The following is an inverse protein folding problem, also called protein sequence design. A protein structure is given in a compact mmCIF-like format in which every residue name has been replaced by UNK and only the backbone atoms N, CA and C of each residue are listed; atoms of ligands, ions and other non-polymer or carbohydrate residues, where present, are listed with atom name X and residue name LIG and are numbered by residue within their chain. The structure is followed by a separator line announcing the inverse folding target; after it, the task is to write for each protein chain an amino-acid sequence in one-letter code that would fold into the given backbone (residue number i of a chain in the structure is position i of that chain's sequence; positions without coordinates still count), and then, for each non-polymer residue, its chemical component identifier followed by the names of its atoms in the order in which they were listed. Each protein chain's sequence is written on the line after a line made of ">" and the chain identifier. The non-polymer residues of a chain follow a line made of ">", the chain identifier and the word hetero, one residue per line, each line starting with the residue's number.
data_IF_977462695808
#
_entry.id   IF_977462695808
#
_cell.length_a   1.000
_cell.length_b   1.000
_cell.length_c   1.000
_cell.angle_alpha   90.00
_cell.angle_beta   90.00
_cell.angle_gamma   90.00
#
_symmetry.space_group_name_H-M   'P 1'
#
loop_
_entity.id
_entity.type
_entity.pdbx_description
1 polymer ?
#
# COMPACT_ATOMS: atom_id res chain seq x y z
N UNK A 1 8.34 -6.15 30.65
CA UNK A 1 9.38 -7.07 30.57
C UNK A 1 9.40 -7.39 28.70
N UNK A 2 8.38 -7.66 28.38
CA UNK A 2 8.25 -8.36 26.74
C UNK A 2 8.49 -7.16 25.98
N UNK A 3 7.72 -5.98 25.92
CA UNK A 3 8.30 -4.77 25.17
C UNK A 3 9.48 -4.29 25.28
N UNK A 4 10.49 -4.41 25.54
CA UNK A 4 12.03 -3.85 25.73
C UNK A 4 12.82 -5.17 25.38
N UNK A 5 12.54 -6.48 25.04
CA UNK A 5 13.08 -7.60 24.42
C UNK A 5 12.46 -7.47 22.35
N UNK A 6 11.21 -6.85 22.76
CA UNK A 6 11.05 -6.82 21.36
C UNK A 6 11.27 -5.47 20.44
N UNK A 7 11.34 -4.31 21.29
CA UNK A 7 12.17 -3.56 20.88
C UNK A 7 13.81 -3.35 20.45
N UNK A 8 14.88 -4.17 21.28
CA UNK A 8 15.90 -4.97 21.12
C UNK A 8 16.40 -5.63 19.80
N UNK A 9 14.90 -6.39 19.39
CA UNK A 9 15.26 -7.15 18.53
C UNK A 9 14.64 -6.38 17.14
N UNK A 10 13.96 -5.09 17.31
CA UNK A 10 13.61 -4.61 16.47
C UNK A 10 14.87 -3.45 16.20
N UNK A 11 15.62 -3.23 16.75
CA UNK A 11 16.82 -2.42 16.89
C UNK A 11 17.76 -3.05 16.38
N UNK A 12 18.17 -4.60 16.88
CA UNK A 12 19.25 -5.34 16.10
C UNK A 12 18.81 -5.27 14.54
N UNK A 13 17.67 -5.81 14.18
CA UNK A 13 17.01 -5.97 12.80
C UNK A 13 17.47 -4.77 11.90
N UNK A 14 17.38 -3.31 12.42
CA UNK A 14 17.48 -1.69 12.01
C UNK A 14 18.98 -1.76 11.54
N UNK A 15 20.24 -2.05 12.70
CA UNK A 15 21.75 -1.90 12.56
C UNK A 15 21.79 -2.76 11.47
N UNK A 16 21.41 -4.25 11.69
CA UNK A 16 21.93 -4.99 10.34
C UNK A 16 21.28 -4.46 8.85
N UNK A 17 20.31 -3.95 8.93
CA UNK A 17 19.79 -3.16 7.26
C UNK A 17 20.39 -2.16 6.95
N UNK A 18 21.08 -0.87 8.28
CA UNK A 18 21.77 -0.28 7.85
C UNK A 18 23.24 0.17 7.24
N UNK A 19 23.55 -1.47 8.12
CA UNK A 19 25.17 -1.34 7.06
C UNK A 19 25.02 -2.97 6.50
N UNK A 20 24.19 -3.19 5.87
CA UNK A 20 23.98 -4.65 4.69
C UNK A 20 23.48 -3.15 3.64
N UNK A 21 22.84 -2.36 3.73
CA UNK A 21 22.11 -1.25 3.26
C UNK A 21 23.75 -0.17 2.78
N UNK A 22 24.15 0.34 3.46
CA UNK A 22 25.43 0.82 3.02
C UNK A 22 26.68 -0.08 1.74
N UNK A 23 26.71 -1.62 2.42
CA UNK A 23 27.92 -2.53 1.33
C UNK A 23 27.21 -2.06 0.02
N UNK A 24 25.99 -2.13 -0.44
CA UNK A 24 24.83 -2.71 -1.62
C UNK A 24 24.64 -0.68 -2.46
N UNK A 25 24.74 0.08 -1.27
CA UNK A 25 25.09 1.23 -1.73
C UNK A 25 26.58 1.83 -2.51
N UNK A 26 27.17 0.99 -1.91
CA UNK A 26 28.69 1.50 -2.51
C UNK A 26 29.50 0.48 -3.23
N UNK A 27 28.79 -0.80 -3.16
CA UNK A 27 29.01 -1.54 -4.15
C UNK A 27 30.21 -2.70 -3.69
N UNK A 28 30.09 -2.95 -2.34
CA UNK A 28 30.69 -3.38 -1.52
C UNK A 28 30.33 -5.08 -1.70
N UNK A 29 29.00 -5.05 -1.45
CA UNK A 29 28.05 -6.39 -2.01
C UNK A 29 27.38 -6.19 -2.78
N UNK A 30 27.10 -7.49 -3.62
CA UNK A 30 26.42 -7.18 -4.79
C UNK A 30 25.54 -8.18 -4.47
N UNK A 31 24.21 -7.77 -4.40
CA UNK A 31 22.52 -8.20 -4.47
C UNK A 31 23.15 -9.35 -5.30
N UNK A 32 21.79 -10.66 -5.01
CA UNK A 32 21.63 -11.56 -5.43
C UNK A 32 21.75 -11.30 -7.28
N UNK A 33 22.05 -11.65 -8.40
CA UNK A 33 21.65 -11.71 -9.56
C UNK A 33 20.24 -11.91 -9.83
N UNK A 34 19.29 -11.69 -10.90
CA UNK A 34 18.28 -12.43 -11.36
C UNK A 34 18.82 -13.57 -11.97
N UNK A 35 17.92 -14.79 -11.77
CA UNK A 35 18.11 -16.17 -12.68
C UNK A 35 17.85 -15.89 -14.08
N UNK A 36 18.76 -16.49 -14.67
CA UNK A 36 18.84 -16.52 -15.92
C UNK A 36 17.25 -17.50 -16.14
N UNK A 37 16.26 -17.14 -17.20
CA UNK A 37 15.57 -18.04 -17.28
C UNK A 37 15.45 -19.52 -18.13
N UNK A 38 16.43 -19.95 -17.79
CA UNK A 38 17.38 -21.19 -17.80
C UNK A 38 17.41 -21.94 -16.30
N UNK A 39 16.75 -21.45 -15.19
CA UNK A 39 16.35 -22.57 -14.72
C UNK A 39 14.96 -23.17 -14.45
N UNK A 40 15.87 -24.16 -15.46
CA UNK A 40 14.24 -25.29 -15.30
C UNK A 40 13.39 -25.43 -13.59
N UNK A 41 12.14 -25.12 -13.67
CA UNK A 41 11.13 -24.97 -12.76
C UNK A 41 10.46 -26.41 -13.14
N UNK A 42 10.61 -27.41 -12.36
CA UNK A 42 10.16 -28.32 -12.45
C UNK A 42 8.77 -28.43 -12.30
N UNK A 43 8.10 -28.54 -13.50
CA UNK A 43 6.47 -29.34 -13.86
C UNK A 43 5.53 -28.55 -12.03
N UNK A 44 4.96 -27.72 -11.92
CA UNK A 44 4.06 -27.44 -10.91
C UNK A 44 4.17 -25.77 -10.47
N UNK A 45 5.11 -25.46 -10.57
CA UNK A 45 5.01 -23.91 -9.80
C UNK A 45 5.59 -22.79 -11.12
N UNK A 46 4.84 -21.33 -10.79
CA UNK A 46 5.86 -20.32 -11.43
C UNK A 46 6.94 -20.34 -11.42
N UNK A 47 7.62 -19.14 -11.62
CA UNK A 47 9.16 -18.53 -11.38
C UNK A 47 8.85 -17.78 -10.10
N UNK A 48 9.90 -18.31 -9.45
CA UNK A 48 10.29 -17.67 -8.03
C UNK A 48 9.93 -16.39 -8.63
N UNK A 49 9.03 -15.26 -7.63
CA UNK A 49 8.74 -13.91 -7.44
C UNK A 49 9.80 -12.98 -6.56
N UNK A 50 10.62 -12.25 -7.11
CA UNK A 50 11.64 -11.24 -7.10
C UNK A 50 10.96 -9.85 -6.80
N UNK A 51 11.73 -9.04 -5.75
CA UNK A 51 11.59 -7.72 -5.77
C UNK A 51 13.11 -7.44 -6.09
N UNK A 52 12.82 -6.24 -6.87
CA UNK A 52 14.16 -5.16 -7.87
C UNK A 52 14.31 -4.04 -7.19
N UNK A 53 14.84 -4.05 -6.26
CA UNK A 53 15.47 -2.83 -5.21
C UNK A 53 17.07 -2.13 -5.79
N UNK A 54 16.12 -1.04 -5.79
CA UNK A 54 17.95 -0.04 -5.31
C UNK A 54 18.18 1.05 -4.31
N UNK A 55 19.43 0.81 -3.84
CA UNK A 55 19.77 1.58 -2.81
C UNK A 55 20.72 3.12 -3.07
N UNK A 56 20.57 3.01 -4.30
CA UNK A 56 21.49 4.46 -4.83
C UNK A 56 20.75 5.18 -5.95
N UNK A 57 19.71 5.24 -5.79
CA UNK A 57 18.60 6.27 -6.70
C UNK A 57 18.80 5.66 -7.94
N UNK A 58 18.86 4.61 -8.15
CA UNK A 58 18.41 4.15 -9.14
C UNK A 58 20.14 3.47 -10.44
N UNK A 59 21.09 3.64 -9.78
CA UNK A 59 22.07 3.15 -10.22
C UNK A 59 22.68 1.87 -10.16
N UNK A 60 22.29 1.15 -9.14
CA UNK A 60 22.84 -0.02 -9.47
C UNK A 60 21.44 -0.70 -8.96
N UNK A 61 20.96 -2.21 -8.99
CA UNK A 61 19.72 -2.67 -8.95
C UNK A 61 20.08 -4.17 -8.14
N UNK A 62 19.42 -4.68 -6.77
CA UNK A 62 20.04 -6.42 -6.40
C UNK A 62 18.40 -6.58 -6.81
N UNK A 63 18.29 -7.94 -6.49
CA UNK A 63 16.90 -9.03 -6.65
C UNK A 63 17.60 -9.47 -5.40
N UNK A 64 16.13 -9.53 -4.76
CA UNK A 64 15.75 -10.53 -3.19
C UNK A 64 14.44 -11.04 -3.53
N UNK A 65 14.85 -12.92 -3.42
CA UNK A 65 13.77 -13.36 -3.37
C UNK A 65 12.84 -13.46 -2.25
N UNK A 66 11.21 -13.62 -3.02
CA UNK A 66 10.41 -12.94 -1.62
C UNK A 66 10.13 -14.41 -1.00
N UNK A 67 9.76 -14.70 -0.32
CA UNK A 67 9.63 -15.64 0.87
C UNK A 67 7.84 -16.65 0.01
N UNK A 68 7.99 -17.67 0.91
CA UNK A 68 6.97 -18.33 -0.33
C UNK A 68 5.80 -17.87 0.15
N UNK A 69 5.40 -17.21 1.37
CA UNK A 69 4.15 -16.87 1.57
C UNK A 69 3.39 -15.42 0.60
N UNK A 70 4.87 -14.84 -0.31
CA UNK A 70 4.54 -13.44 -1.17
C UNK A 70 5.01 -14.37 -2.33
N UNK A 71 4.63 -15.29 -3.04
CA UNK A 71 5.06 -15.86 -3.80
C UNK A 71 3.55 -15.38 -4.83
N UNK A 72 2.29 -14.54 -4.51
CA UNK A 72 1.32 -14.12 -4.78
C UNK A 72 0.88 -12.44 -5.03
N UNK A 73 2.17 -12.12 -3.83
CA UNK A 73 2.46 -10.62 -3.97
C UNK A 73 1.15 -10.09 -5.45
N UNK A 74 0.66 -8.87 -5.12
CA UNK A 74 0.31 -8.14 -5.56
C UNK A 74 1.08 -6.71 -5.93
N UNK A 75 1.36 -6.45 -4.97
CA UNK A 75 2.13 -4.85 -5.19
C UNK A 75 2.43 -4.57 -3.79
N UNK A 76 3.19 -3.71 -3.58
CA UNK A 76 4.16 -3.37 -2.64
C UNK A 76 3.07 -1.37 -2.20
N UNK A 77 3.80 -1.24 -0.75
CA UNK A 77 3.47 0.36 -0.21
C UNK A 77 4.23 0.97 0.66
N UNK A 78 4.78 1.59 0.63
CA UNK A 78 5.85 2.06 1.62
C UNK A 78 5.00 2.79 2.79
N UNK A 79 5.31 2.88 3.69
CA UNK A 79 4.65 3.95 4.39
C UNK A 79 5.48 5.25 4.54
N UNK A 80 4.12 6.06 4.27
CA UNK A 80 4.72 8.02 3.96
C UNK A 80 5.54 8.18 5.35
N UNK A 81 4.76 7.69 6.42
CA UNK A 81 5.65 8.48 7.76
C UNK A 81 6.68 7.39 7.85
N UNK A 82 7.36 6.37 7.22
CA UNK A 82 8.30 5.86 7.87
C UNK A 82 9.22 5.66 6.70
N UNK A 83 10.55 5.88 5.88
CA UNK A 83 11.52 5.82 5.07
C UNK A 83 11.90 4.41 5.31
N UNK A 84 12.08 3.40 5.93
CA UNK A 84 12.18 1.85 6.43
C UNK A 84 11.30 1.10 6.09
N UNK A 85 9.66 1.40 5.89
CA UNK A 85 8.73 0.41 6.60
C UNK A 85 8.31 0.25 5.28
N UNK A 86 7.97 -0.94 4.53
CA UNK A 86 7.36 -1.01 3.25
C UNK A 86 6.22 -2.83 3.64
N UNK A 87 5.36 -2.76 2.95
CA UNK A 87 4.19 -3.31 3.22
C UNK A 87 3.81 -4.20 1.87
N UNK A 88 3.56 -5.36 1.52
CA UNK A 88 3.56 -6.10 0.67
C UNK A 88 2.00 -6.55 0.87
N UNK A 89 1.09 -6.73 -0.18
CA UNK A 89 -0.45 -7.28 -0.37
C UNK A 89 -0.26 -8.17 -1.46
N UNK A 90 -0.80 -9.30 -1.07
CA UNK A 90 -1.64 -10.65 -1.72
C UNK A 90 -2.96 -10.65 -1.79
N UNK A 91 -3.97 -11.45 -2.04
CA UNK A 91 -5.26 -11.60 -2.28
C UNK A 91 -5.40 -12.15 -0.45
N UNK A 92 -4.62 -12.56 0.31
CA UNK A 92 -5.37 -12.95 1.54
C UNK A 92 -3.97 -13.13 2.32
N UNK A 93 -2.85 -11.99 2.44
CA UNK A 93 -1.74 -11.91 2.42
C UNK A 93 -1.53 -10.07 2.98
N UNK A 94 -1.51 -9.71 3.86
CA UNK A 94 -0.15 -8.33 4.05
C UNK A 94 0.75 -8.79 4.97
N UNK A 95 2.20 -8.70 4.65
CA UNK A 95 3.69 -8.39 5.34
C UNK A 95 3.53 -7.48 5.10
N UNK A 96 4.70 -7.19 6.88
CA UNK A 96 5.33 -5.97 6.82
C UNK A 96 6.97 -6.20 6.47
N UNK A 97 7.40 -5.08 6.33
CA UNK A 97 9.43 -5.35 6.10
C UNK A 97 9.25 -3.60 6.79
N UNK A 98 10.33 -4.17 7.56
CA UNK A 98 11.20 -2.79 8.74
C UNK A 98 12.74 -2.56 7.99
N UNK A 99 12.81 -3.10 7.02
CA UNK A 99 14.34 -3.32 6.25
C UNK A 99 14.01 -3.03 4.90
N UNK A 100 13.14 -2.19 4.11
CA UNK A 100 13.14 -2.12 3.38
C UNK A 100 13.01 -3.60 1.87
N UNK A 101 12.51 -4.49 2.58
CA UNK A 101 12.18 -5.87 1.35
C UNK A 101 13.30 -6.44 1.89
N UNK A 102 13.97 -5.91 2.63
CA UNK A 102 14.93 -7.22 3.17
C UNK A 102 14.74 -8.76 3.44
N UNK A 103 13.77 -8.37 5.04
CA UNK A 103 12.76 -9.46 5.75
C UNK A 103 11.85 -8.83 5.50
N UNK A 104 10.78 -9.69 6.08
CA UNK A 104 9.05 -9.87 5.75
C UNK A 104 8.58 -10.44 7.19
N UNK A 105 7.89 -9.65 7.76
CA UNK A 105 7.04 -10.39 8.91
C UNK A 105 6.16 -11.96 8.19
N UNK A 106 5.78 -12.84 8.38
CA UNK A 106 4.57 -13.45 7.93
C UNK A 106 3.62 -12.32 7.96
N UNK A 107 2.47 -13.24 6.91
CA UNK A 107 1.20 -13.04 6.90
C UNK A 107 0.39 -12.02 8.29
N UNK A 108 -0.83 -11.07 8.42
CA UNK A 108 -1.50 -10.50 9.29
C UNK A 108 -2.13 -11.79 9.75
N UNK A 109 -2.25 -12.12 10.38
CA UNK A 109 -3.76 -12.53 11.36
C UNK A 109 -4.28 -11.73 11.96
N UNK A 110 -5.56 -10.98 11.94
CA UNK A 110 -6.20 -9.82 12.95
C UNK A 110 -7.47 -9.97 12.84
N UNK A 111 -7.86 -9.58 13.81
CA UNK A 111 -9.74 -9.77 13.79
C UNK A 111 -10.25 -8.64 12.90
N UNK A 112 -11.25 -9.22 12.20
CA UNK A 112 -11.76 -8.55 10.77
C UNK A 112 -11.17 -8.12 9.51
N UNK A 113 -9.70 -8.80 9.28
CA UNK A 113 -9.04 -8.77 8.45
C UNK A 113 -9.09 -10.22 7.38
N UNK A 114 -10.27 -9.92 7.01
CA UNK A 114 -11.02 -10.49 5.92
C UNK A 114 -11.95 -10.65 4.33
N UNK A 115 -11.61 -11.57 3.65
CA UNK A 115 -11.72 -10.97 2.16
C UNK A 115 -10.92 -11.50 0.99
N UNK A 116 -11.45 -10.49 0.14
CA UNK A 116 -9.78 -11.04 -0.78
C UNK A 116 -9.72 -9.47 -1.13
N UNK A 117 -8.19 -9.51 -0.98
CA UNK A 117 -7.50 -8.59 -0.67
C UNK A 117 -7.18 -7.74 -2.60
N UNK A 118 -7.56 -6.59 -2.53
CA UNK A 118 -6.95 -5.88 -4.26
C UNK A 118 -5.62 -4.99 -3.80
N UNK A 119 -5.86 -3.80 -2.84
CA UNK A 119 -4.98 -3.26 -2.37
C UNK A 119 -4.77 -2.26 -1.25
N UNK A 120 -3.04 -1.86 -0.63
CA UNK A 120 -3.38 -1.43 0.88
C UNK A 120 -2.96 0.32 0.41
N UNK A 121 -4.07 0.90 0.97
CA UNK A 121 -3.56 2.41 1.16
C UNK A 121 -3.16 2.41 2.19
N UNK A 122 -2.03 3.43 2.54
CA UNK A 122 -1.41 3.79 4.04
C UNK A 122 -1.14 5.22 4.30
N UNK A 123 -2.22 5.62 5.33
CA UNK A 123 -1.65 6.78 5.80
C UNK A 123 -0.36 7.09 6.75
N UNK A 124 -0.69 6.29 7.40
CA UNK A 124 0.53 6.15 8.45
C UNK A 124 0.39 4.62 9.38
N UNK A 125 1.62 4.27 10.31
CA UNK A 125 1.63 3.24 10.18
C UNK A 125 0.56 2.47 11.41
N UNK A 126 -0.39 3.00 11.80
CA UNK A 126 -1.42 2.95 12.71
C UNK A 126 -3.21 2.71 12.08
N UNK A 127 -3.07 3.97 10.54
CA UNK A 127 -4.40 3.99 9.68
C UNK A 127 -3.78 3.35 8.34
N UNK A 128 -4.65 2.68 8.01
CA UNK A 128 -4.56 1.57 6.44
C UNK A 128 -5.75 1.50 6.23
N UNK A 129 -6.35 1.55 5.32
CA UNK A 129 -7.37 0.98 3.78
C UNK A 129 -6.83 -0.51 3.33
N UNK A 130 -7.54 -1.64 3.54
CA UNK A 130 -7.71 -2.61 2.20
C UNK A 130 -8.49 -2.51 1.50
N UNK A 131 -8.47 -2.39 0.31
CA UNK A 131 -9.67 -2.76 -0.63
C UNK A 131 -9.74 -4.10 -1.04
N UNK A 132 -11.06 -4.52 -1.42
CA UNK A 132 -11.63 -6.07 -1.31
C UNK A 132 -12.24 -5.80 -2.70
N UNK A 133 -11.79 -7.32 -2.91
CA UNK A 133 -13.02 -7.54 -4.17
C UNK A 133 -14.10 -8.06 -3.93
N UNK A 134 -15.10 -7.60 -4.81
CA UNK A 134 -16.40 -7.52 -4.12
C UNK A 134 -17.54 -7.00 -2.70
N UNK A 135 -16.50 -6.24 -2.24
CA UNK A 135 -16.84 -5.97 -0.41
C UNK A 135 -16.53 -4.14 -0.62
N UNK A 136 -17.16 -3.96 0.48
CA UNK A 136 -16.62 -2.60 1.23
C UNK A 136 -14.80 -2.64 1.63
N UNK A 137 -14.37 -1.28 1.37
CA UNK A 137 -13.06 -1.62 2.05
C UNK A 137 -13.29 -1.79 3.84
N UNK A 138 -11.83 -2.48 4.29
CA UNK A 138 -11.74 -2.62 6.06
C UNK A 138 -10.73 -1.44 6.00
N UNK A 139 -10.62 -0.88 7.37
CA UNK A 139 -10.14 0.12 8.36
C UNK A 139 -9.48 -0.54 9.15
N UNK A 140 -7.91 0.07 9.31
CA UNK A 140 -7.60 -0.31 10.71
C UNK A 140 -7.20 1.40 11.09
N UNK A 141 -7.16 1.58 12.25
CA UNK A 141 -6.71 2.48 13.12
C UNK A 141 -5.59 2.45 14.28
N UNK A 142 -5.58 1.11 14.38
CA UNK A 142 -4.53 0.55 15.77
C UNK A 142 -3.57 -0.43 15.00
N UNK A 143 -2.98 0.34 14.11
CA UNK A 143 -1.76 -0.53 13.67
C UNK A 143 -1.78 -1.60 12.81
N UNK A 144 -3.33 -2.01 12.27
CA UNK A 144 -3.79 -3.55 12.28
C UNK A 144 -3.86 -4.51 12.69
N UNK A 145 -3.93 -4.35 14.03
CA UNK A 145 -4.80 -5.13 15.11
C UNK A 145 -6.15 -5.27 15.13
N UNK A 146 -6.75 -4.89 14.69
CA UNK A 146 -8.38 -5.39 13.73
C UNK A 146 -8.46 -4.20 12.57
N UNK A 147 -9.73 -4.77 12.09
CA UNK A 147 -10.02 -3.95 10.81
C UNK A 147 -11.32 -4.08 11.11
N UNK A 148 -11.65 -3.11 10.70
CA UNK A 148 -13.53 -2.14 10.64
C UNK A 148 -13.84 -2.35 9.35
N UNK A 149 -15.10 -3.07 8.51
CA UNK A 149 -15.86 -2.31 7.50
C UNK A 149 -15.62 -0.95 6.99
N UNK A 150 -15.47 -0.23 6.08
CA UNK A 150 -16.12 1.10 5.75
C UNK A 150 -17.52 1.06 5.05
N UNK A 151 -18.61 0.64 6.39
CA UNK A 151 -19.67 0.60 5.68
C UNK A 151 -21.14 1.38 5.20
N UNK A 152 -19.90 3.21 5.31
CA UNK A 152 -20.78 4.17 4.78
C UNK A 152 -20.30 4.12 3.25
N UNK A 153 -19.37 3.77 2.68
CA UNK A 153 -19.28 3.76 1.23
C UNK A 153 -19.66 2.38 0.56
N UNK A 154 -20.31 1.80 1.26
CA UNK A 154 -21.53 0.76 0.80
C UNK A 154 -22.07 0.98 -0.86
N UNK A 155 -22.42 2.35 -0.89
CA UNK A 155 -23.20 2.71 -2.15
C UNK A 155 -22.09 2.35 -3.37
N UNK A 156 -21.10 2.32 -2.69
CA UNK A 156 -19.76 2.43 -3.86
C UNK A 156 -19.03 1.24 -4.20
N UNK A 157 -19.36 0.18 -3.50
CA UNK A 157 -18.97 -1.32 -3.51
C UNK A 157 -18.75 -2.03 -4.79
N UNK A 158 -19.50 -1.54 -5.73
CA UNK A 158 -18.93 -1.85 -6.99
C UNK A 158 -17.90 -1.19 -7.51
N UNK A 159 -16.85 -0.07 -6.66
CA UNK A 159 -16.03 0.25 -7.69
C UNK A 159 -14.91 0.32 -6.55
N UNK A 160 -14.86 -0.38 -5.35
CA UNK A 160 -14.05 -0.45 -4.02
C UNK A 160 -12.35 -1.71 -4.88
N UNK A 161 -12.59 -2.34 -5.88
CA UNK A 161 -11.69 -2.62 -5.82
C UNK A 161 -10.43 -1.74 -6.82
N UNK A 162 -11.18 -1.05 -7.48
CA UNK A 162 -10.35 0.10 -8.23
C UNK A 162 -10.90 1.50 -7.80
N UNK A 163 -10.81 1.45 -6.31
CA UNK A 163 -11.45 3.08 -5.81
C UNK A 163 -9.77 3.24 -5.48
N UNK A 164 -9.96 4.82 -5.52
CA UNK A 164 -8.51 5.28 -5.00
C UNK A 164 -8.65 6.24 -4.05
N UNK A 165 -7.83 5.98 -3.10
CA UNK A 165 -7.69 6.46 -1.78
C UNK A 165 -6.33 7.58 -1.73
N UNK A 166 -6.67 9.11 -0.68
CA UNK A 166 -5.40 9.81 -0.57
C UNK A 166 -5.79 10.54 1.09
N UNK A 167 -5.13 10.47 1.29
CA UNK A 167 -5.30 11.25 2.91
C UNK A 167 -4.59 12.80 2.44
N UNK A 168 -5.04 13.63 3.49
CA UNK A 168 -4.04 14.98 3.73
C UNK A 168 -4.49 15.19 5.38
N UNK A 169 -4.13 15.61 6.32
CA UNK A 169 -4.48 15.50 7.67
C UNK A 169 -5.60 14.53 8.62
N UNK A 170 -6.53 14.56 8.67
CA UNK A 170 -7.58 14.01 8.73
C UNK A 170 -8.55 14.18 7.80
N UNK A 171 -8.30 14.52 6.46
CA UNK A 171 -9.50 14.50 5.03
C UNK A 171 -8.91 13.36 4.56
N UNK A 172 -9.69 12.77 3.77
CA UNK A 172 -9.63 11.35 2.96
C UNK A 172 -10.58 11.48 2.43
N UNK A 173 -9.45 11.83 0.93
CA UNK A 173 -10.91 11.58 -0.64
C UNK A 173 -10.69 10.16 -1.10
N UNK A 174 -11.70 9.40 -1.51
CA UNK A 174 -11.79 8.45 -2.14
C UNK A 174 -12.66 8.90 -4.01
N UNK A 175 -11.94 8.68 -4.70
CA UNK A 175 -12.37 8.37 -6.05
C UNK A 175 -12.54 7.28 -6.62
N UNK A 176 -13.47 7.22 -7.71
CA UNK A 176 -13.82 6.21 -8.36
C UNK A 176 -14.58 6.39 -9.31
N UNK A 177 -14.65 4.89 -10.70
CA UNK A 177 -15.60 5.54 -11.84
C UNK A 177 -16.93 4.37 -11.69
N UNK A 178 -17.84 4.95 -11.71
CA UNK A 178 -19.23 4.61 -12.10
C UNK A 178 -20.02 5.28 -13.01
N UNK A 179 -19.69 4.99 -14.25
CA UNK A 179 -20.44 5.35 -15.72
C UNK A 179 -19.79 6.97 -15.40
N UNK A 180 -19.69 7.24 -14.66
CA UNK A 180 -18.74 8.77 -14.01
C UNK A 180 -17.86 8.99 -13.13
N UNK A 181 -17.08 9.71 -12.97
CA UNK A 181 -16.25 9.76 -11.97
C UNK A 181 -17.19 10.29 -10.57
N UNK A 182 -16.96 9.49 -9.98
CA UNK A 182 -17.26 9.49 -8.21
C UNK A 182 -16.88 10.39 -7.06
N UNK A 183 -16.32 11.27 -7.27
CA UNK A 183 -15.68 11.77 -5.59
C UNK A 183 -16.50 12.29 -4.18
N UNK A 184 -16.20 11.22 -3.27
CA UNK A 184 -16.41 11.44 -1.57
C UNK A 184 -15.36 11.60 -0.97
N UNK A 185 -15.37 12.71 -0.30
CA UNK A 185 -14.79 13.12 0.95
C UNK A 185 -15.33 12.90 2.23
N UNK A 186 -14.18 12.68 3.17
CA UNK A 186 -14.32 12.66 4.65
C UNK A 186 -13.49 12.96 5.25
N UNK A 187 -14.00 14.15 6.45
CA UNK A 187 -13.31 14.87 7.09
C UNK A 187 -12.82 14.30 8.90
N UNK A 188 -13.36 12.65 8.62
CA UNK A 188 -13.03 12.26 10.06
C UNK A 188 -12.48 10.71 9.45
N UNK A 189 -11.29 10.56 8.58
CA UNK A 189 -10.48 9.58 8.47
C UNK A 189 -11.27 8.24 7.64
N UNK A 190 -12.60 8.59 7.34
CA UNK A 190 -13.53 7.36 6.49
C UNK A 190 -15.01 7.30 7.34
N UNK A 191 -14.84 7.80 8.62
CA UNK A 191 -16.03 7.38 9.55
C UNK A 191 -17.76 7.87 8.80
N UNK A 192 -17.66 9.06 8.28
CA UNK A 192 -18.69 10.02 7.35
C UNK A 192 -18.05 10.55 6.38
N UNK A 193 -19.06 10.14 4.96
CA UNK A 193 -18.88 10.88 3.95
C UNK A 193 -19.62 11.95 3.07
N UNK A 194 -18.94 12.75 2.40
CA UNK A 194 -19.71 13.80 1.92
C UNK A 194 -19.48 13.28 0.47
N UNK A 195 -20.52 13.05 -0.46
CA UNK A 195 -20.78 13.06 -2.09
C UNK A 195 -20.10 14.55 -2.65
N UNK A 196 -18.81 14.80 -3.33
CA UNK A 196 -18.40 15.87 -3.75
C UNK A 196 -18.11 15.79 -5.68
N UNK A 197 -18.62 14.73 -6.24
CA UNK A 197 -18.79 14.23 -7.53
C UNK A 197 -19.13 15.44 -8.43
N UNK A 198 -19.94 16.43 -7.58
CA UNK A 198 -20.21 17.90 -8.75
C UNK A 198 -20.99 17.49 -10.15
N UNK A 199 -20.73 18.24 -11.06
CA UNK A 199 -20.80 17.95 -12.55
C UNK A 199 -19.70 17.49 -12.86
N UNK A 200 -18.54 16.35 -12.40
CA UNK A 200 -17.74 15.78 -12.85
C UNK A 200 -18.74 14.89 -14.05
N UNK A 201 -18.45 15.27 -15.20
CA UNK A 201 -19.32 14.23 -16.24
C UNK A 201 -18.26 13.62 -17.44
N UNK A 202 -16.95 13.54 -16.61
CA UNK A 202 -16.04 12.69 -17.56
C UNK A 202 -16.05 11.38 -16.78
N UNK A 203 -15.77 10.37 -18.11
CA UNK A 203 -16.14 9.31 -17.44
C UNK A 203 -14.87 7.65 -17.13
N UNK A 204 -13.88 8.81 -17.13
CA UNK A 204 -12.60 8.28 -16.91
C UNK A 204 -11.12 9.11 -16.16
N UNK A 205 -10.63 8.95 -15.27
CA UNK A 205 -9.54 9.98 -14.59
C UNK A 205 -9.25 8.91 -13.13
N UNK A 206 -8.65 8.99 -12.12
CA UNK A 206 -8.38 8.56 -11.25
C UNK A 206 -7.17 9.17 -10.88
N UNK A 207 -6.74 9.93 -10.92
CA UNK A 207 -5.49 10.07 -9.91
C UNK A 207 -6.27 11.86 -9.22
N UNK A 208 -6.80 11.37 -7.88
CA UNK A 208 -6.74 11.93 -6.36
C UNK A 208 -5.70 12.22 -5.77
N UNK A 209 -5.14 13.43 -6.26
CA UNK A 209 -3.84 13.57 -5.29
C UNK A 209 -4.34 14.67 -4.24
N UNK A 210 -3.93 14.82 -3.16
CA UNK A 210 -4.03 16.18 -1.76
C UNK A 210 -2.85 16.68 -1.79
N UNK A 211 -2.64 17.66 -2.14
CA UNK A 211 -1.49 19.01 -1.17
C UNK A 211 -2.26 20.26 -0.93
N UNK A 212 -2.39 20.23 0.83
CA UNK A 212 -2.53 20.94 1.74
C UNK A 212 -3.92 20.53 1.66
N UNK A 213 -4.70 22.00 1.52
CA UNK A 213 -6.08 21.51 1.22
C UNK A 213 -7.04 21.62 -0.16
N UNK A 214 -5.75 21.30 -0.97
CA UNK A 214 -6.65 20.78 -2.26
C UNK A 214 -6.39 19.76 -3.12
N UNK A 215 -7.80 19.51 -3.26
CA UNK A 215 -7.88 18.00 -4.10
C UNK A 215 -7.99 18.34 -5.47
N UNK A 216 -6.77 17.53 -6.07
CA UNK A 216 -6.68 17.49 -7.44
C UNK A 216 -6.89 16.11 -8.15
N UNK A 217 -7.87 16.32 -9.50
CA UNK A 217 -8.26 15.18 -9.31
C UNK A 217 -8.15 15.29 -11.10
N UNK A 218 -7.58 14.14 -11.56
CA UNK A 218 -6.77 13.75 -13.08
C UNK A 218 -7.97 13.43 -13.68
N UNK A 219 -8.82 13.69 -14.79
CA UNK A 219 -9.40 13.12 -15.55
C UNK A 219 -9.45 13.27 -17.08
N UNK A 220 -9.54 11.76 -17.74
CA UNK A 220 -9.12 11.35 -19.20
C UNK A 220 -10.05 12.38 -20.06
N UNK A 221 -9.64 13.44 -20.35
CA UNK A 221 -10.74 14.57 -21.35
C UNK A 221 -10.89 15.54 -21.21
N UNK A 222 -10.68 16.02 -19.84
CA UNK A 222 -11.01 17.21 -19.19
C UNK A 222 -9.92 18.01 -18.41
N UNK A 223 -8.68 17.28 -18.17
CA UNK A 223 -7.23 17.18 -17.60
C UNK A 223 -7.40 17.28 -16.22
N UNK A 224 -6.73 18.34 -15.53
CA UNK A 224 -6.50 18.21 -14.16
C UNK A 224 -7.44 19.28 -13.76
N UNK A 225 -8.75 18.62 -12.89
CA UNK A 225 -9.64 19.50 -12.01
C UNK A 225 -8.90 19.52 -10.92
N UNK A 226 -9.61 20.81 -10.18
CA UNK A 226 -9.03 21.19 -8.50
C UNK A 226 -9.76 21.51 -7.48
N UNK A 227 -9.97 21.09 -6.50
CA UNK A 227 -11.20 21.98 -5.41
C UNK A 227 -10.33 22.03 -4.08
N UNK A 228 -10.41 23.48 -3.74
CA UNK A 228 -9.84 23.79 -2.32
C UNK A 228 -10.72 23.42 -1.32
N UNK A 229 -10.62 23.09 -0.12
CA UNK A 229 -11.49 22.56 0.73
C UNK A 229 -11.69 23.43 2.19
N UNK A 230 -12.05 24.53 2.92
CA UNK A 230 -11.71 25.47 4.00
C UNK A 230 -11.84 23.97 4.72
N UNK A 231 -10.49 24.07 6.23
CA UNK A 231 -10.84 23.44 7.01
C UNK A 231 -10.90 24.11 8.52
#
# INVERSE_FOLDING_TARGET
>A
EDDNDETERAMSRYRRHVERSRKLEWGEEVGERAPSSDLDVGSSGGNPMWVLKSFNYGANWTWIMLPDFLQSVRGFRADPTNDTTLYAIASNCIARSYDQALTWEYCWESDGLEGAFNDLVIKDSLTMIVTRAGDVPIRTTDGGRSWHPLASVQPLAKCSPDALYSWSGKTLALSCVMGQTVVWVSMDDGDTWLDESGDYSATSGGVAQWYESTLYVSSLGQGISSKTFKE
#
